data_IF_109830790214
#
_entry.id   IF_109830790214
#
_cell.length_a   1.000
_cell.length_b   1.000
_cell.length_c   1.000
_cell.angle_alpha   90.00
_cell.angle_beta   90.00
_cell.angle_gamma   90.00
#
_symmetry.space_group_name_H-M   'P 1'
#
loop_
_entity.id
_entity.type
_entity.pdbx_description
1 polymer ?
#
# COMPACT_ATOMS: atom_id res chain seq x y z
N UNK A 1 16.04 7.24 -4.19
CA UNK A 1 15.91 5.85 -4.30
C UNK A 1 15.34 5.35 -5.25
N UNK A 2 15.99 4.22 -5.71
CA UNK A 2 15.15 3.33 -6.51
C UNK A 2 14.54 2.34 -6.04
N UNK A 3 13.84 2.26 -5.71
CA UNK A 3 12.86 0.86 -4.73
C UNK A 3 11.30 1.61 -4.68
N UNK A 4 10.65 0.64 -4.73
CA UNK A 4 9.04 0.86 -4.84
C UNK A 4 8.97 -0.51 -4.24
N UNK A 5 8.05 -0.46 -2.92
CA UNK A 5 7.40 -1.58 -1.64
C UNK A 5 6.19 -1.20 -1.89
N UNK A 6 5.12 -2.45 -2.64
CA UNK A 6 4.02 -2.44 -2.62
C UNK A 6 3.71 -3.35 -1.13
N UNK A 7 2.33 -2.91 -0.46
CA UNK A 7 2.01 -3.94 0.66
C UNK A 7 0.50 -3.21 0.92
N UNK A 8 0.01 -4.24 2.34
CA UNK A 8 -1.10 -4.14 2.46
C UNK A 8 -0.53 -3.02 3.29
N UNK A 9 -2.18 -2.38 3.84
CA UNK A 9 -2.10 -1.15 4.41
C UNK A 9 -3.92 -0.78 5.37
N UNK A 10 -3.38 -1.09 6.44
CA UNK A 10 -4.91 -1.39 7.37
C UNK A 10 -5.53 -0.19 7.77
N UNK A 11 -4.89 1.23 7.50
CA UNK A 11 -5.77 2.63 7.52
C UNK A 11 -5.78 2.97 6.48
N UNK A 12 -6.24 2.21 5.10
CA UNK A 12 -6.68 2.70 3.67
C UNK A 12 -7.80 1.46 3.81
N UNK A 13 -9.40 1.70 3.34
CA UNK A 13 -10.26 0.62 3.34
C UNK A 13 -9.67 0.21 2.35
N UNK A 14 -10.89 -1.17 1.73
CA UNK A 14 -11.00 -2.13 0.24
C UNK A 14 -10.88 -0.95 -0.79
N UNK A 15 -9.69 -1.10 -1.88
CA UNK A 15 -10.31 -0.20 -2.64
C UNK A 15 -9.56 1.03 -3.16
N UNK A 16 -8.66 1.61 -1.94
CA UNK A 16 -8.04 2.73 -1.52
C UNK A 16 -6.84 2.11 -1.82
N UNK A 17 -6.04 2.64 -2.90
CA UNK A 17 -4.48 2.61 -3.16
C UNK A 17 -3.54 4.17 -2.95
N UNK A 18 -2.70 4.19 -2.06
CA UNK A 18 -1.88 5.51 -2.54
C UNK A 18 -0.46 5.02 -2.40
N UNK A 19 0.35 6.00 -2.81
CA UNK A 19 1.70 5.87 -3.31
C UNK A 19 2.23 7.14 -2.50
N UNK A 20 3.17 6.90 -1.52
CA UNK A 20 3.64 7.74 -0.78
C UNK A 20 5.61 7.69 -0.68
N UNK A 21 5.71 8.69 -0.67
CA UNK A 21 7.45 8.58 -0.25
C UNK A 21 7.98 8.67 1.46
N UNK A 22 8.77 7.54 1.30
CA UNK A 22 9.03 7.03 2.45
C UNK A 22 8.27 6.70 3.78
N UNK A 23 8.39 6.85 4.65
CA UNK A 23 7.48 6.86 6.12
C UNK A 23 8.25 5.72 7.16
N UNK A 24 7.37 5.17 7.98
CA UNK A 24 7.81 4.02 9.18
C UNK A 24 7.17 2.72 8.65
N UNK A 25 7.41 1.88 9.25
CA UNK A 25 6.69 0.44 9.27
C UNK A 25 5.19 0.12 9.55
N UNK A 26 4.65 0.98 10.30
CA UNK A 26 3.77 1.13 10.89
C UNK A 26 3.07 -0.14 11.49
N UNK A 27 3.43 -1.06 12.06
CA UNK A 27 3.74 -2.06 12.04
C UNK A 27 4.00 -3.52 11.87
N UNK A 28 4.02 -2.66 10.71
CA UNK A 28 4.30 -4.24 9.32
C UNK A 28 5.64 -4.48 9.79
N UNK A 29 5.45 -6.28 10.01
CA UNK A 29 6.73 -7.02 9.75
C UNK A 29 7.65 -6.64 8.82
N UNK A 30 7.08 -6.99 6.97
CA UNK A 30 7.43 -6.91 6.48
C UNK A 30 8.79 -5.73 5.93
N UNK A 31 7.71 -4.13 6.36
CA UNK A 31 7.92 -2.68 6.06
C UNK A 31 9.70 -2.52 7.16
N UNK A 32 9.28 -3.17 8.09
CA UNK A 32 9.99 -2.87 9.35
C UNK A 32 11.75 -3.96 9.17
N UNK A 33 11.50 -5.00 8.37
CA UNK A 33 12.41 -5.53 8.25
C UNK A 33 13.01 -5.17 7.03
N UNK A 34 12.65 -4.60 5.91
CA UNK A 34 13.02 -3.82 4.68
C UNK A 34 13.91 -2.12 5.32
N UNK A 35 13.39 -1.87 5.96
CA UNK A 35 14.31 -0.13 6.46
C UNK A 35 15.05 -0.87 7.24
N UNK A 36 15.11 -1.69 8.36
CA UNK A 36 15.95 -2.08 9.09
C UNK A 36 17.91 -2.95 7.82
N UNK A 37 16.90 -3.25 6.75
CA UNK A 37 18.22 -3.99 5.87
C UNK A 37 18.86 -3.00 4.66
N UNK A 38 17.95 -2.03 4.94
CA UNK A 38 18.18 -0.96 4.25
C UNK A 38 18.79 0.90 4.88
N UNK A 39 18.83 0.05 5.75
CA UNK A 39 19.39 1.29 6.88
C UNK A 39 18.59 2.64 6.88
N UNK A 40 17.11 2.46 6.53
CA UNK A 40 16.57 4.11 7.00
C UNK A 40 14.98 3.87 5.84
N UNK A 41 14.23 4.40 5.92
CA UNK A 41 12.80 4.47 5.10
C UNK A 41 12.39 5.31 3.96
N UNK A 42 13.81 5.60 3.12
CA UNK A 42 14.11 6.40 2.42
C UNK A 42 13.35 6.11 1.07
N UNK A 43 12.67 4.63 1.07
CA UNK A 43 11.99 3.79 -0.21
C UNK A 43 10.18 4.73 -0.69
N UNK A 44 10.38 4.12 -1.83
CA UNK A 44 8.37 4.49 -2.15
C UNK A 44 7.84 3.23 -1.66
N UNK A 45 6.86 3.79 -1.35
CA UNK A 45 5.59 2.62 -0.58
C UNK A 45 4.39 2.64 -1.56
N UNK A 46 3.78 2.05 -2.49
CA UNK A 46 2.55 1.47 -2.76
C UNK A 46 1.48 1.19 -1.92
N UNK A 47 1.15 1.50 -1.16
CA UNK A 47 -0.26 1.07 0.08
C UNK A 47 -1.52 0.78 -0.70
N UNK A 48 -1.42 -0.09 -0.53
CA UNK A 48 -2.71 -1.19 -0.94
C UNK A 48 -4.03 -1.28 0.51
N UNK A 49 -4.81 -0.43 0.14
CA UNK A 49 -5.96 -0.80 1.44
C UNK A 49 -6.73 -2.25 1.38
N UNK A 50 -6.57 -2.48 2.59
CA UNK A 50 -7.03 -3.86 3.24
C UNK A 50 -7.85 -4.09 3.95
N UNK A 51 -8.41 -2.27 4.77
CA UNK A 51 -8.93 -1.84 5.86
C UNK A 51 -8.33 -2.97 7.37
N UNK A 52 -9.58 -2.35 8.39
CA UNK A 52 -8.79 -2.41 9.80
C UNK A 52 -9.74 -3.41 10.33
N UNK A 53 -9.71 -4.44 11.01
CA UNK A 53 -10.32 -5.46 12.08
C UNK A 53 -11.36 -4.70 13.34
N UNK A 54 -10.98 -3.89 13.22
CA UNK A 54 -11.80 -2.93 14.43
C UNK A 54 -10.85 -3.26 15.53
N UNK A 55 -10.19 -4.05 15.62
CA UNK A 55 -9.60 -4.66 17.06
C UNK A 55 -8.15 -5.19 16.96
N UNK A 56 -7.13 -4.43 17.04
CA UNK A 56 -5.41 -4.61 16.82
C UNK A 56 -5.24 -6.06 17.34
N UNK A 57 -5.99 -6.75 18.05
CA UNK A 57 -5.85 -8.50 18.66
C UNK A 57 -5.72 -9.31 17.86
N UNK A 58 -6.66 -8.87 16.29
CA UNK A 58 -7.28 -9.55 15.66
C UNK A 58 -6.39 -9.27 14.02
N UNK A 59 -5.44 -8.39 13.98
CA UNK A 59 -4.67 -7.88 12.83
C UNK A 59 -3.99 -8.74 12.12
N UNK A 60 -3.08 -10.04 12.89
CA UNK A 60 -2.24 -11.02 12.81
C UNK A 60 -3.15 -12.10 12.15
N UNK A 61 -4.18 -12.08 12.33
CA UNK A 61 -5.44 -13.26 11.67
C UNK A 61 -6.12 -12.82 10.28
N UNK A 62 -6.10 -11.22 10.39
CA UNK A 62 -6.58 -10.51 9.84
C UNK A 62 -6.08 -10.56 8.32
N UNK A 63 -4.62 -10.38 8.69
CA UNK A 63 -4.21 -10.19 7.46
C UNK A 63 -3.27 -11.77 6.51
N UNK A 64 -3.68 -12.56 7.42
CA UNK A 64 -3.28 -14.06 6.89
C UNK A 64 -4.44 -14.89 6.25
N UNK A 65 -5.61 -14.49 6.53
CA UNK A 65 -6.99 -15.22 6.17
C UNK A 65 -7.17 -14.45 4.79
N UNK A 66 -8.11 -15.37 3.63
CA UNK A 66 -8.66 -14.48 2.51
C UNK A 66 -9.36 -13.62 2.79
N UNK A 67 -9.63 -11.94 2.22
CA UNK A 67 -10.53 -11.65 1.74
C UNK A 67 -12.14 -12.07 1.66
N UNK A 68 -13.32 -11.58 1.83
CA UNK A 68 -14.42 -11.76 1.61
C UNK A 68 -14.22 -10.92 -0.26
N UNK A 69 -15.08 -11.74 -0.83
CA UNK A 69 -15.17 -11.53 -2.37
C UNK A 69 -15.08 -10.33 -2.79
N UNK A 70 -16.07 -9.37 -2.31
CA UNK A 70 -16.56 -7.73 -2.20
C UNK A 70 -15.25 -7.04 -2.13
N UNK A 71 -14.54 -7.10 -0.72
CA UNK A 71 -13.10 -6.61 -0.38
C UNK A 71 -11.84 -6.94 -1.95
N UNK A 72 -11.87 -8.37 -2.08
CA UNK A 72 -11.05 -9.06 -3.10
C UNK A 72 -10.96 -7.81 -3.84
N UNK A 73 -12.14 -8.04 -4.80
CA UNK A 73 -12.88 -6.89 -6.07
C UNK A 73 -12.26 -5.41 -5.97
N UNK A 74 -12.58 -4.91 -5.01
CA UNK A 74 -12.32 -3.68 -4.39
C UNK A 74 -10.39 -3.59 -4.53
N UNK A 75 -9.75 -4.67 -4.39
CA UNK A 75 -8.14 -4.49 -3.81
C UNK A 75 -7.85 -4.81 -5.27
N UNK A 76 -8.25 -5.76 -5.76
CA UNK A 76 -8.16 -5.90 -7.51
C UNK A 76 -8.06 -4.64 -8.55
N UNK A 77 -9.52 -4.28 -8.50
CA UNK A 77 -9.42 -2.83 -8.77
C UNK A 77 -7.96 -1.89 -8.58
N UNK A 78 -8.46 -1.99 -7.04
CA UNK A 78 -7.51 -0.78 -6.63
C UNK A 78 -5.82 -1.12 -6.97
N UNK A 79 -5.28 -2.21 -7.54
CA UNK A 79 -3.97 -2.95 -7.77
C UNK A 79 -4.25 -2.75 -9.48
N UNK A 80 -4.94 -2.74 -10.34
CA UNK A 80 -4.96 -2.33 -11.46
C UNK A 80 -5.19 -1.26 -11.77
N UNK A 81 -5.77 -0.08 -11.10
CA UNK A 81 -5.60 1.62 -11.18
C UNK A 81 -4.21 1.51 -11.27
N UNK A 82 -3.31 1.26 -9.73
CA UNK A 82 -1.81 1.81 -9.91
C UNK A 82 -1.16 0.47 -10.92
N UNK A 83 -1.35 -0.39 -11.36
CA UNK A 83 -0.73 -0.48 -12.50
C UNK A 83 -0.17 0.43 -13.74
N UNK A 84 -1.77 0.82 -14.17
CA UNK A 84 -1.76 2.10 -15.28
C UNK A 84 -1.04 3.29 -14.90
N UNK A 85 0.02 3.15 -13.71
CA UNK A 85 0.64 4.42 -13.42
C UNK A 85 2.07 3.99 -13.18
N UNK A 86 2.55 2.53 -13.82
CA UNK A 86 3.89 2.09 -13.19
C UNK A 86 4.72 2.49 -14.32
N UNK A 87 4.72 3.19 -15.68
CA UNK A 87 5.66 3.84 -16.00
C UNK A 87 5.59 5.22 -15.17
N UNK A 88 4.59 5.95 -15.34
CA UNK A 88 5.00 7.04 -14.34
C UNK A 88 5.73 7.29 -13.30
N UNK A 89 5.60 6.25 -12.38
CA UNK A 89 6.24 5.80 -11.07
C UNK A 89 7.64 5.17 -11.62
N UNK A 90 8.03 4.47 -12.25
CA UNK A 90 9.30 4.02 -12.56
C UNK A 90 10.19 5.39 -13.36
N UNK A 91 10.09 6.50 -14.13
CA UNK A 91 10.25 7.49 -14.62
C UNK A 91 9.90 8.89 -13.28
N UNK A 92 9.58 8.27 -11.86
CA UNK A 92 9.66 8.99 -10.96
C UNK A 92 9.08 10.61 -10.94
N UNK A 93 7.49 10.35 -11.85
CA UNK A 93 6.58 11.31 -11.70
C UNK A 93 5.49 11.23 -10.50
N UNK A 94 5.95 11.00 -9.12
CA UNK A 94 5.32 10.76 -7.80
C UNK A 94 4.54 11.45 -7.48
N UNK A 95 4.88 13.21 -7.92
CA UNK A 95 3.40 13.73 -7.57
C UNK A 95 2.31 13.60 -8.68
N UNK A 96 3.05 13.47 -9.61
CA UNK A 96 1.66 13.21 -10.78
C UNK A 96 0.39 12.05 -10.30
N UNK A 97 1.12 10.86 -9.99
CA UNK A 97 0.78 9.60 -9.44
C UNK A 97 0.15 9.49 -8.27
N UNK A 98 0.54 10.57 -7.51
CA UNK A 98 -0.32 11.11 -6.13
C UNK A 98 -1.43 11.48 -5.83
N UNK A 99 -1.52 12.58 -7.12
CA UNK A 99 -2.75 13.02 -7.22
C UNK A 99 -3.53 12.32 -7.92
N UNK A 100 -3.06 11.50 -9.24
CA UNK A 100 -4.03 10.59 -9.67
C UNK A 100 -4.45 9.55 -8.77
N UNK A 101 -4.22 9.15 -7.92
CA UNK A 101 -4.91 7.90 -7.30
C UNK A 101 -4.63 8.54 -5.69
N UNK A 102 -4.84 9.61 -5.41
CA UNK A 102 -5.39 9.62 -4.15
C UNK A 102 -6.52 10.66 -4.24
N UNK A 103 -7.23 11.19 -5.88
CA UNK A 103 -8.28 11.75 -5.71
C UNK A 103 -9.55 10.51 -5.80
N UNK A 104 -9.22 9.50 -6.37
CA UNK A 104 -10.13 8.36 -6.61
C UNK A 104 -10.61 8.03 -5.09
N UNK A 105 -11.98 8.32 -4.29
CA UNK A 105 -12.59 7.77 -3.73
C UNK A 105 -13.46 6.64 -3.83
N UNK A 106 -12.87 5.69 -3.09
CA UNK A 106 -13.79 4.39 -2.61
C UNK A 106 -15.57 4.35 -2.33
#
# INVERSE_FOLDING_TARGET
EAILVAHDELDLPPGAVRLKDGGGDGGHNGLKAITEKLGGGHYARLRIGIGHPGNAAQVASYVLRRAPTAEQELIDDAITRAQSYIEDIVLGQFQKVMNALHAHQV
#
